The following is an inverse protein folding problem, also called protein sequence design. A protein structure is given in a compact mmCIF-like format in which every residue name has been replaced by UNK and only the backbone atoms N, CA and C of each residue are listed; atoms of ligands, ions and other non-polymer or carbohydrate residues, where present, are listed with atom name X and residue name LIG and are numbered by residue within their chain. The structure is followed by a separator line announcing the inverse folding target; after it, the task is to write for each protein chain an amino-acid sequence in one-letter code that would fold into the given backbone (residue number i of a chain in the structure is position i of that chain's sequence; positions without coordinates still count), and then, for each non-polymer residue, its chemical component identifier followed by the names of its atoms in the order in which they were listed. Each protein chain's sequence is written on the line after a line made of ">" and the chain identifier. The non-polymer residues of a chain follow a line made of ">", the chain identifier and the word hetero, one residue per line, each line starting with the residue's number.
data_IF_515299835189
#
_entry.id   IF_515299835189
#
_cell.length_a   1.000
_cell.length_b   1.000
_cell.length_c   1.000
_cell.angle_alpha   90.00
_cell.angle_beta   90.00
_cell.angle_gamma   90.00
#
_symmetry.space_group_name_H-M   'P 1'
#
loop_
_entity.id
_entity.type
_entity.pdbx_description
1 polymer ?
#
# COMPACT_ATOMS: atom_id res chain seq x y z
N UNK A 1 -13.44 15.49 -7.42
CA UNK A 1 -14.74 14.57 -7.72
C UNK A 1 -15.14 13.96 -8.81
N UNK A 2 -14.60 14.39 -10.19
CA UNK A 2 -14.56 13.58 -11.36
C UNK A 2 -13.71 12.62 -11.45
N UNK A 3 -12.68 12.55 -10.57
CA UNK A 3 -11.44 11.73 -11.56
C UNK A 3 -12.17 10.75 -10.71
N UNK A 4 -12.22 10.22 -9.10
CA UNK A 4 -13.27 8.93 -8.69
C UNK A 4 -14.60 8.83 -9.61
N UNK A 5 -15.29 9.25 -10.09
CA UNK A 5 -16.37 9.02 -10.63
C UNK A 5 -15.91 8.36 -11.72
N UNK A 6 -14.56 8.76 -12.59
CA UNK A 6 -14.29 8.21 -13.50
C UNK A 6 -14.03 6.61 -13.66
N UNK A 7 -13.56 6.65 -12.24
CA UNK A 7 -12.62 5.72 -11.98
C UNK A 7 -13.68 4.68 -11.40
N UNK A 8 -14.44 4.61 -10.58
CA UNK A 8 -15.59 3.76 -9.97
C UNK A 8 -16.35 3.64 -11.27
N UNK A 9 -16.34 3.97 -12.35
CA UNK A 9 -17.03 3.91 -13.50
C UNK A 9 -16.34 2.67 -14.38
N UNK A 10 -15.19 2.89 -14.07
CA UNK A 10 -14.30 1.43 -14.69
C UNK A 10 -13.90 0.81 -14.08
N UNK A 11 -13.90 0.33 -12.34
CA UNK A 11 -13.87 -0.21 -11.67
C UNK A 11 -15.06 0.04 -10.88
N UNK A 12 -16.24 -0.99 -10.47
CA UNK A 12 -17.66 -0.97 -9.82
C UNK A 12 -17.32 -1.04 -8.47
N UNK A 13 -16.24 -2.00 -8.19
CA UNK A 13 -15.86 -2.35 -7.06
C UNK A 13 -15.64 -1.10 -5.87
N UNK A 14 -15.26 0.04 -6.64
CA UNK A 14 -14.77 0.88 -5.52
C UNK A 14 -16.10 1.75 -4.87
N UNK A 15 -17.55 1.18 -5.59
CA UNK A 15 -18.44 1.59 -4.96
C UNK A 15 -19.30 0.50 -4.22
N UNK A 16 -19.02 -0.86 -4.74
CA UNK A 16 -19.64 -1.67 -3.28
C UNK A 16 -18.76 -2.09 -2.48
N UNK A 17 -19.44 -1.48 -1.24
CA UNK A 17 -19.03 -1.77 0.01
C UNK A 17 -18.85 -3.31 0.36
N UNK A 18 -19.10 -4.37 0.21
CA UNK A 18 -18.96 -5.86 0.28
C UNK A 18 -17.64 -6.09 -0.72
N UNK A 19 -17.17 -4.85 -1.76
CA UNK A 19 -16.28 -6.08 -2.08
C UNK A 19 -15.17 -5.88 -1.62
N UNK A 20 -14.16 -6.67 -1.97
CA UNK A 20 -12.74 -6.53 -1.48
C UNK A 20 -12.16 -4.78 -1.65
N UNK A 21 -12.24 -4.96 -3.03
CA UNK A 21 -11.46 -2.73 -3.24
C UNK A 21 -12.09 -2.13 -2.68
N UNK A 22 -13.14 -2.01 -2.08
CA UNK A 22 -14.15 -0.91 -1.30
C UNK A 22 -13.29 -1.10 -0.26
N UNK A 23 -13.02 -2.59 0.38
CA UNK A 23 -12.69 -2.50 1.94
C UNK A 23 -10.84 -2.07 1.97
N UNK A 24 -10.35 -2.75 1.22
CA UNK A 24 -9.02 -2.70 1.07
C UNK A 24 -8.34 -1.16 1.03
N UNK A 25 -9.54 -0.34 -0.15
CA UNK A 25 -9.28 1.05 -0.85
C UNK A 25 -9.26 2.04 0.79
N UNK A 26 -10.23 1.35 1.77
CA UNK A 26 -10.51 2.04 2.93
C UNK A 26 -9.42 2.12 3.84
N UNK A 27 -9.31 0.74 3.71
CA UNK A 27 -7.76 0.66 4.71
C UNK A 27 -6.90 1.46 3.91
N UNK A 28 -6.18 0.99 3.39
CA UNK A 28 -5.20 1.84 2.56
C UNK A 28 -5.58 3.00 3.13
N UNK A 29 -6.55 4.31 2.39
CA UNK A 29 -6.79 5.49 2.81
C UNK A 29 -6.41 5.93 4.37
N UNK A 30 -6.86 5.26 5.52
CA UNK A 30 -6.45 5.15 6.72
C UNK A 30 -5.04 5.22 7.01
N UNK A 31 -4.47 4.14 6.51
CA UNK A 31 -2.84 3.57 6.48
C UNK A 31 -1.95 4.50 6.08
N UNK A 32 -2.23 4.78 4.78
CA UNK A 32 -1.66 6.16 4.51
C UNK A 32 -1.39 7.45 4.82
N UNK A 33 -2.83 7.71 5.79
CA UNK A 33 -2.83 9.12 6.11
C UNK A 33 -2.31 8.62 7.73
N UNK A 34 -2.45 8.08 8.48
CA UNK A 34 -2.21 8.53 9.95
C UNK A 34 -1.46 7.53 10.48
N UNK A 35 -0.81 6.13 10.14
CA UNK A 35 0.20 5.38 10.66
C UNK A 35 1.72 6.14 9.58
N UNK A 36 1.17 6.27 8.54
CA UNK A 36 2.26 6.55 7.57
C UNK A 36 2.79 8.00 8.16
N UNK A 37 1.97 8.99 8.50
CA UNK A 37 2.50 10.32 8.70
C UNK A 37 3.07 9.94 10.22
N UNK A 38 2.95 9.12 11.14
CA UNK A 38 3.31 9.00 12.53
C UNK A 38 4.52 8.26 12.17
N UNK A 39 4.49 7.46 11.26
CA UNK A 39 6.05 6.83 10.55
C UNK A 39 7.19 7.81 10.27
N UNK A 40 6.88 8.62 9.50
CA UNK A 40 7.61 9.85 8.76
C UNK A 40 8.02 11.04 9.86
N UNK A 41 7.04 10.80 10.86
CA UNK A 41 7.42 12.10 12.30
C UNK A 41 8.48 11.39 12.98
N UNK A 42 7.94 10.09 13.22
CA UNK A 42 9.33 9.42 13.92
C UNK A 42 10.63 8.89 13.90
N UNK A 43 10.53 8.67 12.58
CA UNK A 43 12.04 8.47 11.54
C UNK A 43 12.98 9.97 11.71
N UNK A 44 12.12 11.04 11.50
CA UNK A 44 12.57 12.37 11.53
C UNK A 44 13.46 13.03 12.98
N UNK A 45 12.92 12.48 13.94
CA UNK A 45 12.94 12.72 14.89
C UNK A 45 13.06 12.03 16.38
N UNK A 46 13.56 10.43 16.11
CA UNK A 46 14.06 9.25 16.46
C UNK A 46 14.03 9.18 18.04
N UNK A 47 12.13 9.57 18.25
CA UNK A 47 11.81 9.96 19.94
C UNK A 47 11.27 8.50 20.36
N UNK A 48 11.28 7.33 19.41
CA UNK A 48 10.47 6.37 20.01
C UNK A 48 11.89 5.05 19.78
N UNK A 49 11.97 3.96 20.74
CA UNK A 49 13.27 3.01 20.23
C UNK A 49 13.03 2.63 18.75
N UNK A 50 13.87 2.31 17.85
CA UNK A 50 14.30 1.98 16.56
C UNK A 50 12.94 0.73 16.87
N UNK A 51 13.32 -0.55 17.43
CA UNK A 51 12.80 -1.86 17.20
C UNK A 51 11.09 -2.04 17.24
N UNK A 52 10.30 -1.16 18.35
CA UNK A 52 9.63 -0.42 18.81
C UNK A 52 8.51 0.38 16.89
N UNK A 53 9.27 1.12 16.47
CA UNK A 53 8.97 1.90 15.31
C UNK A 53 9.25 0.87 13.92
N UNK A 54 10.28 0.06 14.12
CA UNK A 54 10.32 -1.22 12.98
C UNK A 54 9.55 -2.27 13.40
N UNK A 55 8.73 -2.52 14.56
CA UNK A 55 7.59 -2.97 14.11
C UNK A 55 6.46 -2.71 13.41
N UNK A 56 6.33 -1.03 14.13
CA UNK A 56 5.17 -0.76 13.24
C UNK A 56 5.06 -0.49 11.64
N UNK A 57 6.48 0.25 11.15
CA UNK A 57 6.92 0.21 10.30
C UNK A 57 6.30 -1.34 9.13
N UNK A 58 7.12 -2.33 9.90
CA UNK A 58 6.68 -3.69 8.97
C UNK A 58 5.07 -3.91 8.44
N UNK A 59 4.55 -3.76 10.36
CA UNK A 59 3.00 -4.41 10.24
C UNK A 59 2.33 -3.21 8.89
N UNK A 60 2.51 -1.94 9.10
CA UNK A 60 1.93 -0.96 8.17
C UNK A 60 2.25 -0.88 6.81
N UNK A 61 3.70 -1.25 6.44
CA UNK A 61 3.84 -1.71 5.01
C UNK A 61 3.75 -2.77 4.42
N UNK A 62 3.32 -3.69 5.42
CA UNK A 62 2.91 -5.14 5.00
C UNK A 62 1.62 -5.24 4.62
N UNK A 63 0.59 -4.41 5.44
CA UNK A 63 -0.55 -4.67 4.72
C UNK A 63 -0.96 -3.66 3.84
N UNK A 64 0.05 -2.77 3.38
CA UNK A 64 -0.23 -2.24 1.75
C UNK A 64 0.29 -3.50 0.77
N UNK A 65 1.51 -3.63 1.05
CA UNK A 65 1.77 -4.24 -0.16
C UNK A 65 1.13 -5.96 -0.54
N UNK A 66 0.62 -6.45 0.70
CA UNK A 66 -0.15 -7.95 0.70
C UNK A 66 -1.43 -7.19 -0.04
N UNK A 67 -2.18 -6.10 0.20
CA UNK A 67 -3.09 -5.80 -0.30
C UNK A 67 -3.37 -5.77 -1.85
N UNK A 68 -1.99 -4.94 -1.74
CA UNK A 68 -1.70 -4.73 -3.69
C UNK A 68 -1.51 -6.15 -4.12
N UNK A 69 -0.31 -6.84 -3.18
CA UNK A 69 -0.74 -8.68 -4.07
C UNK A 69 -1.91 -9.22 -4.65
N UNK A 70 -2.77 -9.03 -3.84
CA UNK A 70 -4.00 -9.53 -3.53
C UNK A 70 -4.78 -8.96 -4.72
N UNK A 71 -4.83 -7.76 -4.80
CA UNK A 71 -5.33 -6.90 -5.71
C UNK A 71 -4.76 -7.36 -6.80
N UNK A 72 -3.73 -7.61 -7.09
CA UNK A 72 -3.00 -7.97 -8.57
C UNK A 72 -3.34 -9.59 -8.76
N UNK A 73 -3.44 -9.88 -7.97
CA UNK A 73 -3.57 -11.57 -7.89
C UNK A 73 -5.11 -12.29 -8.38
N UNK A 74 -5.58 -11.30 -7.74
CA UNK A 74 -7.24 -11.38 -8.35
C UNK A 74 -8.05 -10.88 -9.47
N UNK A 75 -6.98 -10.22 -10.23
CA UNK A 75 -7.11 -9.43 -11.55
C UNK A 75 -6.43 -10.29 -12.49
N UNK A 76 -5.23 -10.97 -12.10
CA UNK A 76 -4.43 -11.89 -12.83
C UNK A 76 -5.06 -13.29 -13.37
N UNK A 77 -6.39 -13.71 -12.09
CA UNK A 77 -7.03 -14.84 -12.01
C UNK A 77 -8.71 -14.84 -12.25
N UNK A 78 -8.31 -13.13 -13.24
CA UNK A 78 -9.82 -12.62 -13.83
C UNK A 78 -11.00 -12.89 -13.10
N UNK A 79 -11.02 -12.83 -11.75
CA UNK A 79 -11.90 -12.54 -10.45
C UNK A 79 -12.64 -11.10 -10.59
N UNK A 80 -12.24 -10.51 -11.39
CA UNK A 80 -13.06 -8.84 -11.42
C UNK A 80 -13.47 -9.10 -12.59
N UNK A 81 -15.04 -8.54 -13.15
CA UNK A 81 -15.36 -8.29 -14.30
C UNK A 81 -14.51 -7.44 -15.19
N UNK A 82 -14.04 -7.48 -16.29
CA UNK A 82 -13.20 -6.67 -17.36
C UNK A 82 -13.71 -5.20 -17.36
N UNK A 83 -13.14 -4.27 -17.01
CA UNK A 83 -13.54 -2.92 -17.21
C UNK A 83 -13.67 -2.47 -18.76
N UNK A 84 -14.57 -2.42 -18.57
CA UNK A 84 -15.70 -1.56 -19.62
C UNK A 84 -14.32 -1.18 -20.91
N UNK A 85 -12.92 -0.30 -20.45
CA UNK A 85 -12.25 -0.03 -21.61
C UNK A 85 -10.74 -1.06 -22.15
N UNK A 86 -11.45 -2.10 -21.52
CA UNK A 86 -10.51 -3.26 -22.58
C UNK A 86 -9.11 -3.35 -21.86
N UNK A 87 -8.28 -3.90 -22.83
CA UNK A 87 -6.79 -3.83 -22.56
C UNK A 87 -6.28 -2.71 -21.84
N UNK A 88 -6.59 -1.07 -22.07
CA UNK A 88 -5.78 -0.17 -22.01
C UNK A 88 -5.77 0.36 -20.35
N UNK A 89 -7.03 -0.37 -20.14
CA UNK A 89 -7.21 -0.36 -18.33
C UNK A 89 -6.03 -0.91 -17.73
N UNK A 90 -5.58 -2.06 -18.30
CA UNK A 90 -4.91 -3.23 -17.63
C UNK A 90 -3.11 -2.75 -17.66
N UNK A 91 -2.82 -1.70 -18.72
CA UNK A 91 -1.41 -0.86 -18.30
C UNK A 91 -1.29 -0.12 -17.51
N UNK A 92 -2.11 0.78 -17.42
CA UNK A 92 -2.62 2.03 -16.70
C UNK A 92 -2.72 0.97 -14.86
N UNK A 93 -3.18 -0.09 -15.12
CA UNK A 93 -3.75 -0.44 -13.38
C UNK A 93 -2.24 -1.20 -12.98
N UNK A 94 -1.41 -2.20 -14.25
CA UNK A 94 -0.32 -2.61 -13.75
C UNK A 94 0.69 -1.26 -13.25
N UNK A 95 1.24 -0.61 -14.29
CA UNK A 95 2.03 0.22 -14.05
C UNK A 95 2.37 0.94 -12.96
N UNK A 96 0.66 1.76 -12.88
CA UNK A 96 0.43 2.80 -11.69
C UNK A 96 0.69 2.27 -10.06
N UNK A 97 0.43 0.73 -10.00
CA UNK A 97 0.72 0.06 -8.86
C UNK A 97 2.08 -0.66 -8.82
N UNK A 98 2.89 -1.01 -9.91
CA UNK A 98 4.39 -1.44 -9.25
C UNK A 98 4.60 -0.36 -7.52
N UNK A 99 4.95 1.06 -7.89
CA UNK A 99 5.23 1.54 -6.72
C UNK A 99 4.79 1.08 -5.65
N UNK A 100 3.25 0.75 -5.29
CA UNK A 100 2.30 0.05 -4.09
C UNK A 100 3.01 -1.05 -3.77
N UNK A 101 4.11 -2.06 -4.81
CA UNK A 101 4.80 -2.75 -4.29
C UNK A 101 6.10 -2.57 -3.65
N UNK A 102 6.91 -1.84 -4.59
CA UNK A 102 8.10 -1.97 -4.54
C UNK A 102 8.60 -1.06 -3.36
N UNK A 103 8.25 0.56 -2.83
CA UNK A 103 8.09 1.10 -1.59
C UNK A 103 8.03 0.65 -0.36
N UNK A 104 6.52 -0.38 -0.25
CA UNK A 104 6.55 -1.27 0.34
C UNK A 104 7.04 -2.31 1.14
N UNK A 105 8.10 -2.45 0.01
CA UNK A 105 8.43 -3.97 0.25
C UNK A 105 9.87 -3.33 1.05
N UNK A 106 10.42 -2.34 0.19
CA UNK A 106 11.64 -1.53 0.77
C UNK A 106 10.98 -0.88 2.44
N UNK A 107 10.09 0.00 3.10
CA UNK A 107 9.71 0.11 3.77
C UNK A 107 9.50 -1.23 5.16
N UNK A 108 9.57 -2.53 4.66
CA UNK A 108 9.70 -3.71 5.51
C UNK A 108 10.62 -3.78 5.96
N UNK A 109 11.45 -3.55 4.49
CA UNK A 109 13.46 -4.07 4.87
C UNK A 109 13.59 -3.26 5.95
N UNK A 110 13.55 -1.81 5.85
CA UNK A 110 13.62 -0.76 6.61
C UNK A 110 12.99 -0.85 7.94
N UNK A 111 12.33 -2.03 8.37
CA UNK A 111 11.46 -1.94 9.42
C UNK A 111 12.04 -3.29 9.90
N UNK A 112 12.53 -3.62 9.48
CA UNK A 112 13.49 -5.24 9.83
C UNK A 112 14.69 -4.58 9.79
N UNK A 113 15.32 -3.85 9.76
CA UNK A 113 16.44 -3.80 9.87
C UNK A 113 16.16 -2.80 11.24
N UNK A 114 15.45 -1.76 11.64
CA UNK A 114 15.30 -1.20 12.78
C UNK A 114 15.14 -2.45 13.88
N UNK A 115 14.15 -3.69 13.84
CA UNK A 115 14.22 -4.54 14.57
C UNK A 115 15.67 -4.92 15.05
N UNK A 116 16.72 -5.30 14.22
CA UNK A 116 17.90 -6.76 14.00
C UNK A 116 18.63 -5.59 14.83
N UNK A 117 18.79 -4.19 14.29
CA UNK A 117 20.04 -3.77 14.62
C UNK A 117 19.80 -2.44 15.76
N UNK A 118 18.41 -2.18 16.32
CA UNK A 118 17.93 -1.77 17.30
C UNK A 118 18.79 0.11 17.45
N UNK A 119 18.68 0.06 15.67
CA UNK A 119 19.24 1.68 15.43
C UNK A 119 18.90 2.48 13.58
N UNK A 120 18.46 3.18 14.32
CA UNK A 120 18.21 4.62 13.13
C UNK A 120 19.20 4.35 12.02
N UNK A 121 20.43 4.51 12.24
CA UNK A 121 21.40 4.04 11.55
C UNK A 121 21.01 3.40 10.05
N UNK A 122 20.04 3.91 9.21
CA UNK A 122 20.18 3.46 7.84
C UNK A 122 21.78 3.28 7.25
N UNK A 123 22.81 2.28 7.22
CA UNK A 123 23.72 2.69 6.20
C UNK A 123 22.94 2.19 4.93
N UNK A 124 22.65 3.71 4.41
CA UNK A 124 23.04 4.00 3.01
C UNK A 124 24.78 3.82 2.65
N UNK A 125 25.36 3.16 2.04
CA UNK A 125 26.68 2.76 2.01
C UNK A 125 27.20 1.69 2.65
#
# INVERSE_FOLDING_TARGET
>A
MRAWAFHARDEPGFVDRRSYIFVIETGNAFINTVPVLFILVMMTWQVVPAPALGVTMSVVFYQIFHGTITHFSAALMRRYEPSSQGERSRVFDFGANVPWIAFPAAGIAVGVHLIVTGDYSFALW
#
